data_IF_479560685121
#
_entry.id   IF_479560685121
#
_cell.length_a   1.000
_cell.length_b   1.000
_cell.length_c   1.000
_cell.angle_alpha   90.00
_cell.angle_beta   90.00
_cell.angle_gamma   90.00
#
_symmetry.space_group_name_H-M   'P 1'
#
loop_
_entity.id
_entity.type
_entity.pdbx_description
1 polymer ?
#
# COMPACT_ATOMS: atom_id res chain seq x y z
N UNK A 1 -54.88 38.28 -34.21
CA UNK A 1 -53.83 37.84 -34.94
C UNK A 1 -52.70 37.81 -33.90
N UNK A 2 -52.60 37.22 -33.09
CA UNK A 2 -51.35 36.91 -31.74
C UNK A 2 -50.57 35.55 -32.45
N UNK A 3 -49.35 36.10 -32.52
CA UNK A 3 -47.96 34.75 -32.56
C UNK A 3 -47.12 34.71 -31.59
N UNK A 4 -47.58 33.71 -31.20
CA UNK A 4 -47.05 32.95 -29.90
C UNK A 4 -45.82 32.15 -30.25
N UNK A 5 -44.54 32.40 -29.87
CA UNK A 5 -43.31 32.22 -30.39
C UNK A 5 -42.89 31.52 -28.63
N UNK A 6 -42.33 30.38 -29.45
CA UNK A 6 -42.08 29.08 -28.55
C UNK A 6 -40.49 29.16 -28.28
N UNK A 7 -40.14 29.53 -26.94
CA UNK A 7 -38.61 29.55 -26.79
C UNK A 7 -38.37 28.18 -26.41
N UNK A 8 -37.66 27.47 -27.45
CA UNK A 8 -36.93 25.90 -26.98
C UNK A 8 -35.87 26.28 -26.11
N UNK A 9 -35.63 26.49 -24.90
CA UNK A 9 -34.35 26.38 -23.75
C UNK A 9 -33.80 25.16 -24.40
N UNK A 10 -32.40 25.30 -24.57
CA UNK A 10 -31.57 24.38 -24.77
C UNK A 10 -30.64 24.20 -23.34
N UNK A 11 -31.12 23.31 -22.47
CA UNK A 11 -30.42 22.84 -21.37
C UNK A 11 -29.98 21.49 -21.52
N UNK A 12 -28.48 21.15 -22.50
CA UNK A 12 -28.17 19.73 -22.39
C UNK A 12 -26.71 19.96 -22.79
N UNK A 13 -25.96 20.73 -21.79
CA UNK A 13 -24.27 20.35 -22.15
C UNK A 13 -23.51 20.33 -20.70
N UNK A 14 -24.24 20.40 -19.44
CA UNK A 14 -23.29 20.32 -17.98
C UNK A 14 -23.03 18.93 -18.48
N UNK A 15 -23.72 17.96 -18.02
CA UNK A 15 -22.98 16.57 -17.25
C UNK A 15 -22.19 15.95 -18.16
N UNK A 16 -21.54 15.99 -18.90
CA UNK A 16 -20.54 15.41 -19.47
C UNK A 16 -19.52 15.82 -19.08
N UNK A 17 -18.87 17.28 -18.54
CA UNK A 17 -17.83 17.67 -18.73
C UNK A 17 -17.07 17.33 -16.68
N UNK A 18 -18.31 16.97 -16.45
CA UNK A 18 -18.18 16.73 -14.75
C UNK A 18 -17.65 15.30 -14.28
N UNK A 19 -18.12 14.56 -15.14
CA UNK A 19 -17.78 12.79 -15.13
C UNK A 19 -16.65 12.82 -15.49
N UNK A 20 -16.02 13.03 -17.12
CA UNK A 20 -14.70 13.52 -17.16
C UNK A 20 -13.81 13.76 -16.71
N UNK A 21 -13.63 14.73 -16.13
CA UNK A 21 -12.77 15.69 -14.72
C UNK A 21 -12.57 14.52 -13.57
N UNK A 22 -13.41 13.90 -13.03
CA UNK A 22 -13.98 12.56 -11.73
C UNK A 22 -13.10 11.99 -12.36
N UNK A 23 -13.09 10.98 -14.32
CA UNK A 23 -12.42 9.80 -13.70
C UNK A 23 -10.89 10.12 -14.06
N UNK A 24 -10.59 11.37 -14.45
CA UNK A 24 -8.95 11.70 -15.25
C UNK A 24 -8.61 12.06 -13.56
N UNK A 25 -8.99 12.42 -12.65
CA UNK A 25 -8.64 12.68 -11.44
C UNK A 25 -8.06 11.40 -10.44
N UNK A 26 -8.86 10.45 -10.80
CA UNK A 26 -9.09 9.35 -10.39
C UNK A 26 -7.81 8.19 -10.82
N UNK A 27 -7.52 8.70 -11.71
CA UNK A 27 -7.01 7.84 -12.59
C UNK A 27 -5.24 8.24 -12.60
N UNK A 28 -5.19 9.47 -12.46
CA UNK A 28 -3.93 10.23 -12.16
C UNK A 28 -3.52 9.87 -10.76
N UNK A 29 -4.99 9.98 -10.21
CA UNK A 29 -4.34 9.30 -8.41
C UNK A 29 -4.00 8.28 -8.03
N UNK A 30 -4.35 6.71 -9.02
CA UNK A 30 -3.78 5.54 -9.20
C UNK A 30 -2.66 5.47 -9.72
N UNK A 31 -1.86 6.75 -10.80
CA UNK A 31 -0.87 6.60 -11.66
C UNK A 31 0.21 6.65 -10.85
N UNK A 32 0.19 7.62 -9.97
CA UNK A 32 0.85 8.41 -8.89
C UNK A 32 1.08 7.12 -7.52
N UNK A 33 0.76 6.63 -7.22
CA UNK A 33 0.68 5.68 -5.88
C UNK A 33 1.50 4.57 -5.74
N UNK A 34 1.88 4.48 -6.80
CA UNK A 34 3.73 3.69 -6.26
C UNK A 34 4.61 4.28 -6.14
N UNK A 35 4.51 5.66 -6.55
CA UNK A 35 5.31 6.57 -6.30
C UNK A 35 5.44 7.26 -5.33
N UNK A 36 4.24 7.52 -4.40
CA UNK A 36 3.52 7.58 -3.25
C UNK A 36 4.33 6.69 -2.07
N UNK A 37 3.77 5.30 -2.63
CA UNK A 37 4.25 4.45 -1.03
C UNK A 37 5.65 4.28 -1.04
N UNK A 38 6.21 4.40 -2.34
CA UNK A 38 7.81 4.13 -2.58
C UNK A 38 8.81 5.32 -1.83
N UNK A 39 7.86 6.04 -1.79
CA UNK A 39 8.65 7.77 -1.25
C UNK A 39 8.23 7.26 0.52
N UNK A 40 7.18 7.24 0.87
CA UNK A 40 7.42 6.56 2.58
C UNK A 40 8.30 5.80 3.13
N UNK A 41 8.48 4.51 2.00
CA UNK A 41 9.42 3.51 2.50
C UNK A 41 10.58 4.24 2.58
N UNK A 42 11.33 4.83 1.88
CA UNK A 42 12.35 5.37 1.46
C UNK A 42 12.66 6.42 2.73
N UNK A 43 11.29 6.94 3.04
CA UNK A 43 11.33 8.17 4.04
C UNK A 43 12.17 7.67 5.20
N UNK A 44 10.95 6.60 5.54
CA UNK A 44 11.45 5.36 7.02
C UNK A 44 12.78 5.00 6.97
N UNK A 45 13.22 4.72 5.90
CA UNK A 45 14.58 4.00 5.50
C UNK A 45 15.44 4.78 5.59
N UNK A 46 15.59 6.21 5.39
CA UNK A 46 16.27 7.38 5.45
C UNK A 46 16.53 7.91 7.04
N UNK A 47 15.35 7.49 7.76
CA UNK A 47 15.52 7.74 9.35
C UNK A 47 16.43 6.92 9.82
N UNK A 48 16.98 5.70 9.84
CA UNK A 48 17.91 4.80 10.19
C UNK A 48 19.37 4.73 9.32
N UNK A 49 19.47 5.39 8.12
CA UNK A 49 20.85 5.49 7.18
C UNK A 49 20.27 3.76 6.87
N UNK A 50 19.74 3.50 6.47
CA UNK A 50 19.57 2.21 4.95
C UNK A 50 19.42 2.53 4.06
N UNK A 51 19.72 2.44 2.76
CA UNK A 51 19.67 2.13 1.23
C UNK A 51 18.56 2.58 0.78
N UNK A 52 18.33 3.05 -0.21
CA UNK A 52 16.58 3.77 -0.55
C UNK A 52 16.49 2.44 -1.17
N UNK A 53 14.78 1.59 -1.49
CA UNK A 53 14.35 0.59 -1.95
C UNK A 53 14.30 1.42 -3.79
N UNK A 54 14.07 0.46 -4.49
CA UNK A 54 13.53 0.64 -5.73
C UNK A 54 12.47 0.00 -5.84
N UNK A 55 11.50 0.55 -6.62
CA UNK A 55 9.76 -0.38 -6.56
C UNK A 55 10.54 -1.25 -8.08
N UNK A 56 9.67 -2.04 -7.74
CA UNK A 56 9.55 -3.67 -8.75
C UNK A 56 8.15 -4.07 -8.93
N UNK A 57 7.94 -3.84 -10.11
CA UNK A 57 6.79 -3.71 -11.03
C UNK A 57 6.06 -5.79 -10.84
N UNK A 58 7.08 -6.36 -11.04
CA UNK A 58 6.82 -7.90 -10.51
C UNK A 58 6.35 -8.14 -9.25
N UNK A 59 7.16 -7.64 -8.50
CA UNK A 59 6.88 -7.31 -6.96
C UNK A 59 5.12 -6.88 -6.98
N UNK A 60 4.91 -5.73 -7.35
CA UNK A 60 3.66 -5.18 -7.27
C UNK A 60 2.49 -6.10 -7.76
N UNK A 61 2.90 -6.55 -9.24
CA UNK A 61 2.62 -7.65 -10.04
C UNK A 61 1.52 -9.02 -8.69
N UNK A 62 2.88 -9.19 -8.41
CA UNK A 62 2.74 -10.34 -7.56
C UNK A 62 1.93 -9.79 -6.07
N UNK A 63 2.09 -8.81 -5.85
CA UNK A 63 0.90 -8.49 -4.58
C UNK A 63 -0.57 -8.57 -5.31
N UNK A 64 -0.50 -7.70 -6.24
CA UNK A 64 -2.16 -7.62 -6.94
C UNK A 64 -2.72 -8.89 -6.96
N UNK A 65 -1.77 -10.27 -7.59
CA UNK A 65 -2.30 -11.38 -8.04
C UNK A 65 -3.00 -11.99 -6.70
N UNK A 66 -2.69 -11.62 -5.29
CA UNK A 66 -3.16 -12.27 -4.03
C UNK A 66 -4.33 -11.25 -3.65
N UNK A 67 -4.54 -10.17 -4.49
CA UNK A 67 -5.79 -9.17 -3.46
C UNK A 67 -6.65 -9.84 -3.43
N UNK A 68 -7.57 -10.40 -4.60
CA UNK A 68 -8.87 -11.25 -4.61
C UNK A 68 -8.59 -12.40 -3.65
N UNK A 69 -7.72 -13.18 -3.50
CA UNK A 69 -8.13 -14.27 -2.42
C UNK A 69 -7.86 -13.66 -1.02
N UNK A 70 -7.01 -12.60 -0.78
CA UNK A 70 -7.48 -11.75 0.65
C UNK A 70 -8.65 -11.47 0.69
N UNK A 71 -9.48 -10.49 -0.49
CA UNK A 71 -10.41 -10.03 0.11
C UNK A 71 -11.76 -11.32 0.20
N UNK A 72 -11.83 -12.17 -0.65
CA UNK A 72 -12.64 -13.48 -0.18
C UNK A 72 -12.30 -13.96 1.38
N UNK A 73 -10.82 -13.72 1.91
CA UNK A 73 -10.68 -14.37 2.73
C UNK A 73 -11.53 -13.63 4.23
N UNK A 74 -11.63 -12.45 3.87
CA UNK A 74 -12.03 -10.88 4.99
C UNK A 74 -11.72 -10.16 5.87
N UNK A 75 -10.09 -10.97 6.08
CA UNK A 75 -9.05 -10.74 7.06
C UNK A 75 -7.67 -10.99 6.69
N UNK A 76 -6.80 -10.06 7.41
CA UNK A 76 -5.26 -10.35 7.26
C UNK A 76 -4.52 -11.95 7.85
N UNK A 77 -4.28 -12.45 6.43
CA UNK A 77 -3.75 -13.83 6.38
C UNK A 77 -2.74 -13.56 5.35
N UNK A 78 -1.67 -13.77 5.84
CA UNK A 78 0.05 -13.82 4.93
C UNK A 78 -0.33 -15.05 3.61
N UNK A 79 -0.26 -14.64 1.97
CA UNK A 79 0.00 -15.62 1.03
C UNK A 79 0.76 -16.71 1.27
N UNK A 80 0.37 -17.77 0.97
CA UNK A 80 1.54 -18.80 0.94
C UNK A 80 2.50 -18.67 0.56
N UNK A 81 3.82 -19.25 1.14
CA UNK A 81 4.87 -18.87 0.31
C UNK A 81 5.54 -19.21 -0.98
N UNK A 82 5.10 -20.42 -1.06
CA UNK A 82 5.03 -20.98 -2.48
C UNK A 82 4.67 -19.62 -3.35
N UNK A 83 3.71 -19.04 -3.13
CA UNK A 83 3.35 -18.11 -3.75
C UNK A 83 4.18 -16.77 -4.16
N UNK A 84 5.16 -16.29 -3.51
CA UNK A 84 6.27 -15.30 -3.12
C UNK A 84 7.26 -15.80 -2.64
N UNK A 85 7.77 -16.79 -3.46
CA UNK A 85 9.49 -17.23 -3.01
C UNK A 85 10.55 -15.87 -3.32
N UNK A 86 11.30 -15.92 -2.29
CA UNK A 86 12.04 -15.07 -2.01
C UNK A 86 11.99 -13.84 -2.12
N UNK A 87 10.52 -13.96 -1.47
CA UNK A 87 10.03 -12.41 -0.96
C UNK A 87 9.20 -12.74 -0.04
N UNK A 88 9.38 -11.04 1.46
CA UNK A 88 8.24 -11.00 2.16
C UNK A 88 7.15 -10.03 2.14
N UNK A 89 6.04 -10.31 2.99
CA UNK A 89 4.83 -9.41 2.34
C UNK A 89 4.53 -8.86 4.28
N UNK A 90 4.23 -6.97 3.67
CA UNK A 90 3.80 -6.61 4.98
C UNK A 90 1.82 -6.40 4.58
N UNK A 91 1.14 -6.46 5.26
CA UNK A 91 -0.54 -6.40 5.19
C UNK A 91 -1.24 -5.65 5.58
N UNK A 92 -1.79 -4.75 5.22
CA UNK A 92 -2.94 -4.13 6.05
C UNK A 92 -4.31 -3.63 5.60
N UNK A 93 -5.36 -3.44 6.28
CA UNK A 93 -6.84 -3.36 5.66
C UNK A 93 -7.50 -2.19 6.19
N UNK A 94 -8.11 -1.55 5.82
CA UNK A 94 -8.88 -0.48 6.76
C UNK A 94 -10.01 0.03 5.48
N UNK A 95 -11.21 0.53 5.65
CA UNK A 95 -12.57 1.40 4.95
C UNK A 95 -11.89 1.96 4.07
N UNK A 96 -12.35 1.61 2.87
CA UNK A 96 -12.35 2.40 1.13
C UNK A 96 -12.16 4.06 1.89
N UNK A 97 -13.50 4.23 1.87
CA UNK A 97 -13.93 5.56 2.25
C UNK A 97 -13.00 6.65 3.53
N UNK A 98 -12.23 5.88 4.01
CA UNK A 98 -11.79 6.44 5.35
C UNK A 98 -10.24 6.88 5.42
N UNK A 99 -9.68 5.80 4.66
CA UNK A 99 -8.18 5.24 5.20
C UNK A 99 -7.42 5.55 3.85
N UNK A 100 -6.51 6.66 3.35
CA UNK A 100 -5.53 5.75 2.33
C UNK A 100 -4.66 5.11 2.24
N UNK A 101 -4.12 4.35 1.08
CA UNK A 101 -3.10 3.20 0.96
C UNK A 101 -1.68 3.63 2.17
N UNK A 102 -1.51 5.36 1.39
CA UNK A 102 -0.81 6.05 2.64
C UNK A 102 -0.65 5.61 3.85
N UNK A 103 -2.02 6.08 4.27
CA UNK A 103 -2.37 5.95 5.78
C UNK A 103 -2.38 4.56 6.65
N UNK A 104 -2.55 3.37 5.72
CA UNK A 104 -2.09 2.05 5.83
C UNK A 104 -0.25 1.96 6.46
N UNK A 105 0.90 2.64 5.29
CA UNK A 105 2.06 2.63 5.38
C UNK A 105 2.35 2.83 6.62
N UNK A 106 1.46 4.21 7.35
CA UNK A 106 2.04 5.30 8.39
C UNK A 106 1.97 4.11 9.82
N UNK A 107 0.56 3.06 9.23
CA UNK A 107 0.54 2.28 10.58
C UNK A 107 1.93 1.07 10.65
N UNK A 108 2.19 1.16 10.00
CA UNK A 108 3.75 0.02 9.55
C UNK A 108 4.51 1.06 10.40
N UNK A 109 4.94 2.31 9.76
CA UNK A 109 6.09 3.11 10.25
C UNK A 109 6.14 3.74 11.61
N UNK A 110 4.46 4.19 12.53
CA UNK A 110 4.38 4.36 13.71
C UNK A 110 4.79 2.97 14.46
N UNK A 111 4.89 1.69 14.07
CA UNK A 111 5.59 0.53 14.73
C UNK A 111 7.34 0.89 15.53
N UNK A 112 7.74 1.74 15.04
CA UNK A 112 9.16 2.61 14.66
C UNK A 112 9.49 3.26 16.47
N UNK A 113 8.11 3.14 17.20
CA UNK A 113 7.93 3.45 18.52
C UNK A 113 8.48 2.12 19.46
N UNK A 114 8.08 1.10 18.95
CA UNK A 114 8.46 -0.22 19.92
C UNK A 114 9.53 -1.25 19.65
N UNK A 115 10.75 -0.63 18.63
CA UNK A 115 11.75 -0.81 18.08
C UNK A 115 12.50 -0.95 18.99
N UNK A 116 13.58 -1.83 19.31
CA UNK A 116 14.93 -1.66 19.78
C UNK A 116 16.32 -2.16 19.18
N UNK A 117 17.37 -1.67 19.17
CA UNK A 117 18.45 -1.79 18.41
C UNK A 117 18.63 -3.41 18.70
N UNK A 118 19.30 -4.09 17.73
CA UNK A 118 19.36 -5.36 18.54
C UNK A 118 19.17 -6.64 16.94
N UNK A 119 19.34 -7.98 17.32
CA UNK A 119 19.25 -8.97 16.14
C UNK A 119 18.24 -9.50 16.15
N UNK A 120 17.37 -9.61 15.04
CA UNK A 120 16.11 -10.16 14.91
C UNK A 120 15.88 -11.39 15.47
N UNK A 121 14.99 -11.56 16.13
CA UNK A 121 13.50 -11.30 16.53
C UNK A 121 13.66 -10.34 17.86
N UNK A 122 14.90 -9.95 18.16
CA UNK A 122 14.96 -9.70 19.85
C UNK A 122 15.13 -7.85 19.71
N UNK A 123 14.12 -7.48 18.83
CA UNK A 123 13.99 -6.45 18.27
C UNK A 123 12.82 -5.31 18.81
N UNK A 124 11.95 -5.86 19.97
CA UNK A 124 10.61 -5.21 20.36
C UNK A 124 10.77 -5.00 21.77
N UNK A 125 10.62 -3.68 22.05
CA UNK A 125 10.60 -3.20 23.35
C UNK A 125 9.57 -4.44 24.18
N UNK A 126 8.05 -4.26 23.50
CA UNK A 126 7.35 -5.74 24.28
C UNK A 126 7.91 -6.65 24.18
N UNK A 127 9.09 -7.32 23.40
CA UNK A 127 9.10 -8.80 23.62
C UNK A 127 8.89 -9.93 22.70
N UNK A 128 7.54 -9.10 22.08
CA UNK A 128 6.85 -9.78 21.05
C UNK A 128 7.25 -9.01 19.48
N UNK A 129 8.28 -9.94 18.42
CA UNK A 129 8.58 -9.50 17.31
C UNK A 129 7.46 -8.85 16.64
N UNK A 130 6.23 -9.61 16.47
CA UNK A 130 5.09 -9.33 15.61
C UNK A 130 4.62 -7.54 15.92
N UNK A 131 4.91 -6.87 16.82
CA UNK A 131 4.53 -5.68 17.22
C UNK A 131 5.70 -4.83 16.78
N UNK A 132 6.71 -4.87 15.67
CA UNK A 132 7.56 -4.49 15.00
C UNK A 132 7.86 -4.80 13.74
N UNK A 133 7.27 -5.79 13.40
CA UNK A 133 7.24 -6.73 12.13
C UNK A 133 7.30 -6.23 10.56
N UNK A 134 6.25 -4.90 10.41
CA UNK A 134 5.91 -4.21 9.53
C UNK A 134 7.28 -3.33 9.11
N UNK A 135 7.59 -2.77 10.31
CA UNK A 135 8.47 -1.16 10.03
C UNK A 135 9.71 -2.51 10.00
N UNK A 136 10.27 -2.77 10.46
CA UNK A 136 11.45 -3.73 10.31
C UNK A 136 11.44 -4.36 9.19
N UNK A 137 10.68 -5.06 8.52
CA UNK A 137 10.83 -5.29 6.74
C UNK A 137 10.94 -4.00 5.96
N UNK A 138 10.22 -3.06 6.33
CA UNK A 138 10.71 -1.63 5.65
C UNK A 138 12.04 -1.26 5.94
N UNK A 139 12.70 -1.42 6.89
CA UNK A 139 13.92 -1.32 7.31
C UNK A 139 14.67 -1.53 7.09
N UNK A 140 14.55 -3.02 6.51
CA UNK A 140 15.88 -3.85 6.43
C UNK A 140 16.58 -3.54 5.52
N UNK A 141 17.94 -3.79 6.19
CA UNK A 141 18.95 -3.42 5.33
C UNK A 141 19.04 -4.18 3.95
N UNK A 142 19.24 -5.47 4.33
CA UNK A 142 19.44 -6.05 2.83
C UNK A 142 18.63 -6.24 1.83
N UNK A 143 16.95 -5.29 2.07
CA UNK A 143 15.93 -5.44 1.22
C UNK A 143 16.41 -4.50 0.39
N UNK A 144 15.95 -4.42 -1.10
CA UNK A 144 16.29 -3.60 -2.08
C UNK A 144 15.29 -2.96 -3.30
N UNK A 145 14.46 -3.80 -3.23
CA UNK A 145 13.00 -3.66 -3.67
C UNK A 145 11.57 -4.06 -2.99
N UNK A 146 10.82 -3.22 -3.48
CA UNK A 146 9.12 -3.14 -3.10
C UNK A 146 8.47 -2.80 -4.19
N UNK A 147 7.52 -3.71 -4.20
CA UNK A 147 6.12 -3.24 -5.06
C UNK A 147 5.16 -3.63 -4.29
N UNK A 148 3.92 -2.90 -4.38
CA UNK A 148 2.72 -3.13 -3.32
C UNK A 148 1.59 -2.85 -4.74
N UNK A 149 0.75 -3.63 -4.18
CA UNK A 149 -0.53 -3.10 -4.70
C UNK A 149 -2.13 -3.22 -4.03
N UNK A 150 -3.13 -2.41 -4.25
CA UNK A 150 -3.98 -1.96 -3.68
C UNK A 150 -5.44 -3.01 -3.86
N UNK A 151 -6.32 -3.61 -3.34
CA UNK A 151 -7.24 -4.63 -3.18
C UNK A 151 -8.79 -4.39 -2.91
N UNK A 152 -9.57 -3.44 -3.33
CA UNK A 152 -10.64 -2.96 -3.00
C UNK A 152 -12.23 -4.45 -3.02
N UNK A 153 -12.67 -4.49 -1.99
CA UNK A 153 -14.04 -5.62 -1.88
C UNK A 153 -15.08 -4.82 -1.95
N UNK A 154 -16.39 -5.13 -2.31
CA UNK A 154 -17.52 -4.86 -2.54
C UNK A 154 -18.28 -4.75 -1.07
N UNK A 155 -17.65 -4.97 -0.22
CA UNK A 155 -18.02 -4.89 1.62
C UNK A 155 -17.21 -3.32 1.75
N UNK A 156 -16.49 -2.40 1.07
CA UNK A 156 -15.90 -1.13 1.29
C UNK A 156 -14.42 -1.36 2.12
N UNK A 157 -13.91 -3.10 1.82
CA UNK A 157 -12.05 -2.84 2.56
C UNK A 157 -11.25 -2.98 1.56
N UNK A 158 -10.28 -1.81 2.10
CA UNK A 158 -8.85 -1.98 0.93
C UNK A 158 -8.41 -2.79 1.30
N UNK A 159 -7.47 -3.69 1.22
CA UNK A 159 -6.65 -4.23 1.44
C UNK A 159 -4.58 -4.24 0.29
N UNK A 160 -4.26 -3.28 1.55
CA UNK A 160 -3.07 -3.20 1.33
C UNK A 160 -1.93 -4.28 1.39
N UNK A 161 -1.23 -4.81 -0.04
CA UNK A 161 -0.23 -5.83 -0.02
C UNK A 161 0.84 -5.26 -0.26
N UNK A 162 2.26 -5.13 0.12
CA UNK A 162 3.27 -4.83 -0.40
C UNK A 162 4.36 -5.96 -0.35
N UNK A 163 5.56 -6.51 -1.19
CA UNK A 163 6.34 -7.30 -1.57
C UNK A 163 7.66 -6.79 -1.36
N UNK A 164 8.82 -7.65 -1.16
CA UNK A 164 9.88 -6.97 -0.82
C UNK A 164 10.73 -8.11 -1.06
N UNK A 165 12.14 -8.20 -1.64
CA UNK A 165 12.97 -8.60 -1.98
C UNK A 165 14.14 -8.35 -2.35
N UNK A 166 15.23 -8.64 -1.62
CA UNK A 166 15.25 -9.77 -0.89
C UNK A 166 14.76 -9.63 0.23
N UNK A 167 14.21 -11.18 0.83
CA UNK A 167 13.62 -11.05 2.34
C UNK A 167 14.31 -10.06 3.24
N UNK A 168 13.61 -9.70 4.31
CA UNK A 168 13.59 -8.94 5.55
C UNK A 168 13.43 -9.87 6.92
N UNK A 169 13.40 -9.63 7.66
CA UNK A 169 12.89 -10.17 9.52
C UNK A 169 13.60 -11.48 9.26
N UNK A 170 14.73 -11.90 9.20
CA UNK A 170 15.46 -12.85 9.28
C UNK A 170 16.44 -13.07 10.40
N UNK A 171 16.20 -14.05 11.25
CA UNK A 171 16.52 -14.88 12.08
C UNK A 171 17.99 -14.47 12.54
N UNK A 172 18.81 -13.79 13.97
CA UNK A 172 20.25 -13.77 14.15
C UNK A 172 20.53 -12.13 13.20
N UNK A 173 20.21 -11.85 12.57
CA UNK A 173 20.65 -10.73 11.65
C UNK A 173 20.21 -8.99 12.31
N UNK A 174 20.96 -8.25 12.19
CA UNK A 174 20.83 -6.84 12.42
C UNK A 174 19.52 -6.44 11.45
N UNK A 175 18.74 -5.33 11.76
CA UNK A 175 17.61 -4.92 11.31
C UNK A 175 18.14 -3.63 10.19
N UNK A 176 19.02 -2.89 10.58
CA UNK A 176 19.50 -1.97 9.78
C UNK A 176 21.07 -1.36 10.68
#
# INVERSE_FOLDING_TARGET
>A
MGKCTILIGTAALALSATASAASIASNEGRANLPQKLLALHNQARAEVGAPPLVWDDGLAQSAAAYGPDLARIGRLVHSPREMRPGQRENLAMAWTETTSAEELVGLWTDEKRMVTPGLFPAVSRTGYWKDVAHYTQIVWKGTTHVGCAVHSDERGWSYLICRYSPPGNVDGKPVF
#
